data_IF_632159230457
#
_entry.id   IF_632159230457
#
_cell.length_a   1.000
_cell.length_b   1.000
_cell.length_c   1.000
_cell.angle_alpha   90.00
_cell.angle_beta   90.00
_cell.angle_gamma   90.00
#
_symmetry.space_group_name_H-M   'P 1'
#
loop_
_entity.id
_entity.type
_entity.pdbx_description
1 polymer ?
#
# COMPACT_ATOMS: atom_id res chain seq x y z
N UNK A 1 4.94 19.48 7.44
CA UNK A 1 4.70 18.07 8.13
C UNK A 1 5.34 17.54 9.35
N UNK A 2 4.45 17.34 10.31
CA UNK A 2 4.87 17.02 11.95
C UNK A 2 4.99 15.50 11.83
N UNK A 3 6.47 15.12 11.95
CA UNK A 3 6.64 13.63 11.43
C UNK A 3 7.08 13.26 12.99
N UNK A 4 7.02 14.02 14.35
CA UNK A 4 7.50 13.73 15.73
C UNK A 4 6.73 12.19 16.39
N UNK A 5 5.25 12.15 16.28
CA UNK A 5 4.54 10.97 16.31
C UNK A 5 5.18 9.44 15.66
N UNK A 6 6.13 9.94 14.35
CA UNK A 6 6.37 8.75 13.42
C UNK A 6 6.95 7.19 14.64
N UNK A 7 6.41 6.09 14.47
CA UNK A 7 6.86 5.16 14.98
C UNK A 7 8.59 4.92 14.37
N UNK A 8 9.67 4.31 14.47
CA UNK A 8 10.54 3.82 14.57
C UNK A 8 10.62 2.64 13.08
N UNK A 9 9.49 1.89 13.64
CA UNK A 9 9.31 0.46 12.59
C UNK A 9 8.53 1.11 11.52
N UNK A 10 7.81 2.37 11.68
CA UNK A 10 7.22 2.55 10.34
C UNK A 10 8.45 3.88 9.28
N UNK A 11 9.30 4.28 10.44
CA UNK A 11 10.34 5.06 9.36
C UNK A 11 11.05 3.80 8.32
N UNK A 12 11.28 2.55 9.42
CA UNK A 12 12.08 1.53 9.07
C UNK A 12 11.22 0.92 7.71
N UNK A 13 9.83 0.83 7.66
CA UNK A 13 9.19 0.52 6.39
C UNK A 13 9.44 1.34 4.96
N UNK A 14 9.70 2.34 5.56
CA UNK A 14 9.42 3.78 4.71
C UNK A 14 10.83 3.84 4.16
N UNK A 15 12.57 3.53 4.89
CA UNK A 15 13.30 2.85 4.18
C UNK A 15 13.40 2.18 3.71
N UNK A 16 13.17 1.33 3.62
CA UNK A 16 13.40 0.04 3.15
C UNK A 16 12.39 0.04 1.72
N UNK A 17 10.97 0.86 1.46
CA UNK A 17 10.37 1.24 -0.15
C UNK A 17 11.44 1.75 -0.45
N UNK A 18 11.58 2.88 -0.14
CA UNK A 18 12.59 3.68 -0.86
C UNK A 18 13.79 3.19 -1.55
N UNK A 19 14.70 2.65 -0.28
CA UNK A 19 16.10 1.66 -0.95
C UNK A 19 15.19 0.67 -2.14
N UNK A 20 13.94 0.14 -1.89
CA UNK A 20 13.74 -0.81 -3.01
C UNK A 20 13.18 -0.47 -4.13
N UNK A 21 12.55 1.02 -4.16
CA UNK A 21 11.89 1.14 -5.23
C UNK A 21 12.09 2.79 -5.96
N UNK A 22 13.11 3.55 -5.42
CA UNK A 22 13.47 4.75 -5.91
C UNK A 22 13.71 4.74 -7.56
N UNK A 23 14.33 3.95 -7.88
CA UNK A 23 14.94 3.59 -9.23
C UNK A 23 14.38 2.62 -10.16
N UNK A 24 13.04 1.95 -9.51
CA UNK A 24 12.79 0.56 -9.76
C UNK A 24 10.93 0.66 -9.90
N UNK A 25 10.34 0.37 -11.37
CA UNK A 25 8.82 0.44 -11.05
C UNK A 25 8.04 -0.69 -10.37
N UNK A 26 7.84 -0.39 -9.06
CA UNK A 26 7.42 -1.06 -7.75
C UNK A 26 6.50 -2.08 -8.23
N UNK A 27 5.53 -1.78 -9.03
CA UNK A 27 4.37 -2.60 -9.27
C UNK A 27 4.76 -3.69 -9.73
N UNK A 28 5.70 -3.50 -11.09
CA UNK A 28 6.45 -4.56 -11.73
C UNK A 28 7.27 -5.91 -10.52
N UNK A 29 8.24 -4.90 -10.15
CA UNK A 29 9.22 -5.63 -8.88
C UNK A 29 8.50 -6.43 -8.39
N UNK A 30 7.55 -5.68 -7.55
CA UNK A 30 6.77 -6.04 -6.45
C UNK A 30 6.02 -7.97 -7.11
N UNK A 31 5.96 -8.14 -8.24
CA UNK A 31 5.30 -8.86 -9.44
C UNK A 31 5.97 -9.99 -9.92
N UNK A 32 7.20 -9.49 -10.60
CA UNK A 32 8.11 -9.92 -10.85
C UNK A 32 8.33 -11.43 -10.65
N UNK A 33 9.04 -11.75 -8.88
CA UNK A 33 9.40 -13.28 -8.99
C UNK A 33 7.85 -14.28 -8.50
N UNK A 34 7.45 -13.84 -8.31
CA UNK A 34 6.34 -14.54 -8.06
C UNK A 34 5.81 -15.18 -9.91
N UNK A 35 5.39 -13.98 -10.58
CA UNK A 35 5.08 -14.31 -11.92
C UNK A 35 6.17 -15.68 -12.57
N UNK A 36 6.97 -15.48 -12.25
CA UNK A 36 8.22 -16.34 -13.12
C UNK A 36 8.63 -17.62 -12.39
N UNK A 37 8.32 -18.00 -10.92
CA UNK A 37 8.05 -19.53 -10.30
C UNK A 37 7.25 -20.67 -11.37
N UNK A 38 8.01 -21.41 -11.80
CA UNK A 38 7.33 -22.82 -11.82
C UNK A 38 6.76 -23.62 -10.41
N UNK A 39 5.59 -22.98 -10.10
CA UNK A 39 4.21 -24.06 -8.52
C UNK A 39 4.10 -25.19 -9.44
N UNK A 40 4.41 -26.02 -8.68
CA UNK A 40 3.60 -27.34 -8.90
C UNK A 40 1.97 -27.40 -9.05
N UNK A 41 1.31 -26.32 -9.84
CA UNK A 41 0.11 -26.52 -9.84
C UNK A 41 -0.30 -26.85 -11.34
N UNK A 42 -1.82 -26.41 -11.30
CA UNK A 42 -2.48 -27.15 -12.25
C UNK A 42 -3.02 -25.68 -13.35
N UNK A 43 -2.62 -25.85 -14.40
CA UNK A 43 -2.31 -25.08 -15.78
C UNK A 43 -3.49 -23.57 -15.37
N UNK A 44 -4.16 -24.13 -15.00
CA UNK A 44 -5.66 -23.50 -14.54
C UNK A 44 -5.16 -22.29 -12.91
N UNK A 45 -4.63 -22.80 -12.26
CA UNK A 45 -4.40 -22.31 -11.25
C UNK A 45 -2.92 -20.93 -11.48
N UNK A 46 -2.12 -21.66 -12.41
CA UNK A 46 -1.49 -20.95 -12.76
C UNK A 46 -1.33 -19.48 -13.54
N UNK A 47 -2.47 -19.88 -14.00
CA UNK A 47 -3.15 -18.08 -15.22
C UNK A 47 -3.83 -17.44 -14.02
N UNK A 48 -4.78 -18.46 -13.47
CA UNK A 48 -5.47 -17.64 -12.06
C UNK A 48 -4.62 -16.43 -11.34
N UNK A 49 -3.32 -16.98 -10.96
CA UNK A 49 -2.20 -15.98 -10.40
C UNK A 49 -1.60 -15.67 -11.13
N UNK A 50 -0.99 -15.59 -12.15
CA UNK A 50 -0.91 -14.40 -13.32
C UNK A 50 -1.81 -13.40 -13.96
N UNK A 51 -3.61 -13.83 -13.70
CA UNK A 51 -4.34 -13.01 -13.44
C UNK A 51 -4.08 -11.76 -12.41
N UNK A 52 -4.33 -12.40 -11.01
CA UNK A 52 -4.31 -12.05 -9.94
C UNK A 52 -2.89 -10.76 -9.92
N UNK A 53 -1.62 -11.27 -10.09
CA UNK A 53 -0.59 -10.70 -10.46
C UNK A 53 -1.10 -8.92 -11.49
N UNK A 54 -1.66 -9.46 -12.24
CA UNK A 54 -2.02 -8.51 -13.22
C UNK A 54 -2.52 -7.57 -12.47
N UNK A 55 -3.71 -7.79 -11.63
CA UNK A 55 -4.98 -7.05 -10.93
C UNK A 55 -4.23 -6.50 -10.13
N UNK A 56 -3.56 -7.06 -9.14
CA UNK A 56 -2.66 -6.37 -8.40
C UNK A 56 -2.07 -4.67 -8.64
N UNK A 57 -1.19 -5.17 -10.58
CA UNK A 57 -0.40 -4.42 -11.33
C UNK A 57 -1.00 -3.03 -11.56
N UNK A 58 -2.57 -3.17 -12.01
CA UNK A 58 -3.37 -2.54 -12.60
C UNK A 58 -4.05 -1.58 -11.63
N UNK A 59 -4.26 -1.87 -10.22
CA UNK A 59 -4.97 -1.63 -9.28
C UNK A 59 -3.67 -0.37 -8.67
N UNK A 60 -2.59 -0.75 -8.35
CA UNK A 60 -1.21 -0.36 -7.74
C UNK A 60 -1.48 1.27 -8.62
N UNK A 61 -1.36 0.80 -10.35
CA UNK A 61 -1.69 2.00 -11.21
C UNK A 61 -2.56 2.97 -10.90
N UNK A 62 -3.71 2.63 -10.77
CA UNK A 62 -4.96 3.60 -10.70
C UNK A 62 -5.01 4.02 -9.48
N UNK A 63 -4.57 3.52 -8.23
CA UNK A 63 -4.09 4.96 -6.65
C UNK A 63 -3.33 5.53 -7.32
N UNK A 64 -1.81 4.74 -8.23
CA UNK A 64 -1.37 6.38 -8.35
C UNK A 64 -1.79 7.27 -9.30
N UNK A 65 -2.61 6.85 -10.43
CA UNK A 65 -2.74 8.14 -11.32
C UNK A 65 -4.05 8.68 -10.11
N UNK A 66 -4.97 8.07 -9.42
CA UNK A 66 -5.87 9.05 -9.05
C UNK A 66 -4.85 9.97 -7.59
N UNK A 67 -3.94 9.33 -7.18
CA UNK A 67 -2.78 10.16 -6.23
C UNK A 67 -2.42 12.01 -6.74
N UNK A 68 -1.81 11.08 -8.43
CA UNK A 68 -1.37 12.59 -9.52
C UNK A 68 -2.42 13.19 -9.62
N UNK A 69 -3.58 12.74 -10.17
CA UNK A 69 -4.71 14.19 -10.22
C UNK A 69 -4.99 14.55 -8.81
N UNK A 70 -5.24 13.73 -7.74
CA UNK A 70 -5.36 15.32 -6.65
C UNK A 70 -3.95 16.02 -6.53
N UNK A 71 -2.55 15.45 -6.88
CA UNK A 71 -1.49 16.44 -6.70
C UNK A 71 -2.26 17.84 -8.19
N UNK A 72 -2.49 17.36 -8.96
CA UNK A 72 -2.75 18.42 -10.22
C UNK A 72 -3.90 19.31 -9.74
N UNK A 73 -4.98 18.79 -9.15
CA UNK A 73 -5.60 19.96 -8.28
C UNK A 73 -5.05 20.59 -7.08
N UNK A 74 -4.84 20.18 -6.57
CA UNK A 74 -4.08 21.25 -5.43
C UNK A 74 -2.86 21.82 -6.08
N UNK A 75 -1.88 21.60 -6.83
CA UNK A 75 -1.18 22.25 -7.62
C UNK A 75 -1.95 23.43 -8.60
N UNK A 76 -2.90 23.53 -8.95
CA UNK A 76 -3.67 24.97 -9.49
C UNK A 76 -4.25 25.56 -8.36
N UNK A 77 -4.57 24.63 -7.54
CA UNK A 77 -4.78 25.97 -6.33
C UNK A 77 -4.54 26.81 -5.69
N UNK A 78 -2.91 26.41 -5.35
CA UNK A 78 -2.23 26.96 -4.64
C UNK A 78 -1.87 28.03 -6.06
N UNK A 79 -1.74 28.03 -7.10
CA UNK A 79 -1.14 28.69 -7.78
C UNK A 79 -2.10 30.27 -8.33
N UNK A 80 -3.55 29.74 -7.90
CA UNK A 80 -4.50 30.55 -8.35
C UNK A 80 -4.95 31.42 -7.34
N UNK A 81 -4.15 31.25 -6.01
CA UNK A 81 -4.07 32.07 -4.60
C UNK A 81 -5.59 32.26 -4.09
N UNK A 82 -6.20 31.57 -4.45
CA UNK A 82 -8.08 31.80 -4.19
C UNK A 82 -8.10 31.05 -2.98
N UNK A 83 -8.50 32.24 -2.17
CA UNK A 83 -8.46 31.95 -0.38
C UNK A 83 -9.59 31.16 -0.21
N UNK A 84 -10.59 31.15 -0.95
CA UNK A 84 -12.42 30.77 -0.58
C UNK A 84 -12.22 29.17 -0.03
N UNK A 85 -12.20 28.55 -1.01
CA UNK A 85 -12.38 27.01 -1.51
C UNK A 85 -11.24 25.88 -1.99
N UNK A 86 -11.19 24.94 -2.03
CA UNK A 86 -10.19 23.54 -3.07
C UNK A 86 -11.01 23.49 -4.13
N UNK A 87 -10.95 23.62 -5.54
CA UNK A 87 -11.90 23.58 -6.51
C UNK A 87 -12.00 22.07 -6.21
N UNK A 88 -12.90 21.61 -6.70
CA UNK A 88 -13.00 19.80 -7.00
C UNK A 88 -12.63 19.12 -5.53
N UNK A 89 -12.58 19.92 -4.44
CA UNK A 89 -12.61 19.50 -3.13
C UNK A 89 -13.86 17.88 -3.10
N UNK A 90 -14.91 17.83 -3.82
CA UNK A 90 -15.54 16.38 -4.02
C UNK A 90 -14.99 15.52 -5.23
N UNK A 91 -13.78 15.76 -5.74
CA UNK A 91 -13.74 14.81 -6.89
C UNK A 91 -12.33 14.37 -6.17
N UNK A 92 -12.00 15.21 -5.21
CA UNK A 92 -10.40 14.85 -4.31
C UNK A 92 -11.25 13.68 -3.48
N UNK A 93 -12.09 14.01 -2.54
CA UNK A 93 -12.57 13.23 -1.79
C UNK A 93 -13.18 12.01 -2.44
N UNK A 94 -13.65 11.66 -3.61
CA UNK A 94 -13.80 10.38 -4.46
C UNK A 94 -12.96 9.97 -4.87
N UNK A 95 -11.63 10.60 -5.25
CA UNK A 95 -10.40 9.86 -5.14
C UNK A 95 -9.68 9.03 -4.10
N UNK A 96 -9.95 9.56 -2.86
CA UNK A 96 -9.51 9.24 -1.53
C UNK A 96 -10.29 8.02 -1.34
N UNK A 97 -11.61 8.01 -1.55
CA UNK A 97 -12.57 7.06 -1.33
C UNK A 97 -12.01 5.71 -2.42
N UNK A 98 -11.72 5.84 -3.58
CA UNK A 98 -11.26 5.47 -4.40
C UNK A 98 -9.70 4.28 -3.93
N UNK A 99 -9.08 5.31 -3.46
CA UNK A 99 -7.75 4.75 -2.84
C UNK A 99 -8.22 3.62 -2.00
N UNK A 100 -9.30 3.61 -0.67
CA UNK A 100 -9.48 2.82 -0.15
C UNK A 100 -10.32 1.50 -0.58
N UNK A 101 -10.92 1.39 -1.47
CA UNK A 101 -11.56 0.69 -2.53
C UNK A 101 -10.60 0.32 -3.23
N UNK A 102 -9.49 0.37 -4.17
CA UNK A 102 -8.24 0.01 -4.24
C UNK A 102 -7.34 -0.86 -3.13
N UNK A 103 -7.10 -0.31 -2.25
CA UNK A 103 -6.23 -0.64 -1.49
C UNK A 103 -6.91 -2.44 -0.80
N UNK A 104 -8.03 -2.09 -0.51
CA UNK A 104 -8.45 -3.26 0.12
C UNK A 104 -8.48 -4.77 -0.96
N UNK A 105 -8.74 -4.20 -2.07
CA UNK A 105 -8.79 -5.54 -3.11
C UNK A 105 -7.38 -5.77 -4.00
N UNK A 106 -6.68 -4.89 -3.74
CA UNK A 106 -4.92 -5.27 -3.70
C UNK A 106 -4.57 -6.42 -2.71
N UNK A 107 -4.85 -6.46 -1.59
CA UNK A 107 -4.90 -7.09 -0.39
C UNK A 107 -5.52 -8.53 -0.74
N UNK A 108 -6.81 -8.80 -1.05
CA UNK A 108 -7.71 -9.64 -1.59
C UNK A 108 -7.34 -10.60 -2.71
N UNK A 109 -6.82 -10.00 -3.56
CA UNK A 109 -5.57 -10.68 -4.46
C UNK A 109 -4.67 -11.32 -3.99
N UNK A 110 -3.65 -10.81 -3.12
CA UNK A 110 -2.46 -11.21 -2.95
C UNK A 110 -2.65 -12.52 -1.81
N UNK A 111 -4.33 -12.23 -1.11
CA UNK A 111 -4.60 -13.26 -0.50
C UNK A 111 -4.65 -14.72 -1.45
N UNK A 112 -5.93 -14.41 -2.57
CA UNK A 112 -6.29 -15.79 -3.57
C UNK A 112 -4.64 -16.22 -4.23
N UNK A 113 -3.75 -15.34 -4.25
CA UNK A 113 -2.62 -16.23 -4.53
C UNK A 113 -2.15 -17.04 -3.38
N UNK A 114 -2.38 -16.15 -2.60
CA UNK A 114 -1.50 -17.14 -1.41
C UNK A 114 -2.60 -18.70 -0.76
N UNK A 115 -4.01 -18.58 -0.91
CA UNK A 115 -4.74 -19.67 -1.48
C UNK A 115 -4.46 -21.09 -2.07
N UNK A 116 -3.86 -20.43 -3.54
CA UNK A 116 -3.83 -20.90 -4.08
C UNK A 116 -2.06 -22.09 -4.00
N UNK A 117 -1.19 -21.65 -3.29
CA UNK A 117 0.08 -21.64 -3.36
C UNK A 117 0.24 -22.14 -2.08
N UNK A 118 -0.32 -22.14 -0.92
CA UNK A 118 -0.85 -22.85 0.32
C UNK A 118 -2.08 -23.23 0.60
N UNK A 119 -1.95 -24.64 0.55
CA UNK A 119 -3.08 -25.68 0.11
C UNK A 119 -3.27 -25.67 1.88
N UNK A 120 -4.23 -25.48 2.44
CA UNK A 120 -4.47 -25.57 4.27
C UNK A 120 -5.48 -27.13 4.00
N UNK A 121 -4.72 -27.96 4.75
CA UNK A 121 -5.84 -28.65 5.16
C UNK A 121 -6.59 -29.38 6.34
N UNK A 122 -7.67 -28.17 6.21
CA UNK A 122 -8.31 -28.58 7.44
C UNK A 122 -10.08 -27.84 8.12
N UNK A 123 -10.89 -28.38 8.57
CA UNK A 123 -12.15 -28.21 8.30
C UNK A 123 -12.88 -26.97 7.85
N UNK A 124 -14.13 -26.66 7.68
CA UNK A 124 -14.99 -25.45 7.53
C UNK A 124 -14.96 -24.32 8.18
N UNK A 125 -13.56 -23.51 8.59
CA UNK A 125 -13.27 -22.17 8.46
C UNK A 125 -14.04 -21.19 8.47
N UNK A 126 -14.72 -20.11 9.03
CA UNK A 126 -14.69 -18.85 8.17
C UNK A 126 -13.56 -18.13 7.30
N UNK A 127 -13.58 -17.71 6.48
CA UNK A 127 -13.03 -16.84 4.93
C UNK A 127 -11.89 -16.11 6.12
N UNK A 128 -12.15 -16.07 7.04
CA UNK A 128 -11.55 -14.77 7.75
C UNK A 128 -10.52 -15.55 8.50
N UNK A 129 -10.79 -16.62 9.33
CA UNK A 129 -10.05 -17.42 10.53
C UNK A 129 -9.12 -17.93 9.23
N UNK A 130 -9.26 -18.88 8.50
CA UNK A 130 -8.60 -19.19 7.03
C UNK A 130 -7.23 -18.31 7.02
N UNK A 131 -7.88 -16.94 6.76
CA UNK A 131 -6.65 -15.72 6.22
C UNK A 131 -5.68 -15.42 7.68
N UNK A 132 -6.02 -15.38 8.46
CA UNK A 132 -5.26 -15.14 9.91
C UNK A 132 -4.79 -16.39 9.63
N UNK A 133 -4.57 -17.51 10.01
CA UNK A 133 -4.03 -19.23 10.05
C UNK A 133 -2.92 -18.98 8.75
N UNK A 134 -2.92 -18.44 7.59
CA UNK A 134 -2.52 -18.73 6.22
C UNK A 134 -0.71 -17.59 6.40
N UNK A 135 -1.52 -16.65 7.48
CA UNK A 135 -0.20 -15.54 7.72
C UNK A 135 -0.02 -16.20 8.69
N UNK A 136 -0.11 -16.70 10.12
CA UNK A 136 0.04 -17.54 11.19
C UNK A 136 1.16 -18.85 10.56
N UNK A 137 0.53 -19.22 9.63
CA UNK A 137 1.71 -20.39 9.01
C UNK A 137 2.89 -19.19 8.53
N UNK A 138 2.76 -18.76 7.56
CA UNK A 138 3.86 -17.59 7.13
C UNK A 138 4.90 -17.11 8.16
N UNK A 139 4.55 -17.07 9.09
CA UNK A 139 5.27 -16.50 10.43
C UNK A 139 6.37 -16.95 10.74
N UNK A 140 4.92 -18.33 11.01
CA UNK A 140 6.07 -20.10 11.43
C UNK A 140 7.41 -20.36 10.72
N UNK A 141 7.58 -19.99 9.58
CA UNK A 141 8.22 -20.03 8.32
C UNK A 141 9.41 -19.32 8.53
N UNK A 142 9.39 -18.48 9.28
CA UNK A 142 10.76 -17.03 9.44
C UNK A 142 10.87 -16.75 10.84
N UNK A 143 10.77 -17.82 11.55
CA UNK A 143 11.33 -17.60 13.18
C UNK A 143 12.99 -15.71 13.41
N UNK A 144 12.15 -15.28 13.92
CA UNK A 144 13.08 -14.26 14.21
C UNK A 144 13.46 -12.93 13.08
N UNK A 145 12.00 -12.99 11.83
CA UNK A 145 12.70 -12.53 11.09
C UNK A 145 11.52 -10.87 11.69
N UNK A 146 12.00 -9.58 10.69
CA UNK A 146 11.38 -8.54 10.93
C UNK A 146 10.13 -9.09 10.48
N UNK A 147 10.03 -9.48 8.94
CA UNK A 147 8.74 -9.52 8.79
C UNK A 147 7.60 -10.24 9.56
N UNK A 148 7.65 -10.50 9.97
CA UNK A 148 6.97 -11.33 11.27
C UNK A 148 5.65 -10.44 11.51
N UNK A 149 6.40 -9.09 12.06
CA UNK A 149 5.64 -7.65 12.26
C UNK A 149 4.38 -7.23 10.65
N UNK A 150 4.39 -7.59 9.87
CA UNK A 150 3.71 -7.14 8.57
C UNK A 150 2.63 -8.55 8.20
N UNK A 151 2.56 -9.76 8.85
CA UNK A 151 2.41 -10.49 8.81
C UNK A 151 1.01 -11.54 9.24
N UNK A 152 0.22 -10.17 9.72
CA UNK A 152 -1.27 -10.03 10.57
C UNK A 152 -1.62 -9.19 9.73
N UNK A 153 -3.32 -9.04 10.77
CA UNK A 153 -4.58 -8.31 9.72
C UNK A 153 -4.79 -7.34 10.63
N UNK A 154 -3.97 -6.86 11.86
CA UNK A 154 -4.27 -5.92 12.56
C UNK A 154 -4.11 -4.72 11.76
N UNK A 155 -2.65 -4.21 11.10
CA UNK A 155 -2.20 -3.22 11.09
C UNK A 155 -3.24 -2.46 9.26
N UNK A 156 -4.00 -3.02 8.78
CA UNK A 156 -4.54 -2.96 7.62
C UNK A 156 -6.64 -3.00 8.32
N UNK A 157 -6.51 -3.24 9.43
CA UNK A 157 -8.53 -3.57 9.71
C UNK A 157 -8.78 -2.11 9.56
N UNK A 158 -8.23 -0.92 10.28
CA UNK A 158 -8.94 0.47 10.09
C UNK A 158 -8.97 0.58 8.71
N UNK A 159 -8.50 0.39 7.91
CA UNK A 159 -8.72 0.85 6.48
C UNK A 159 -9.72 0.03 5.98
N UNK A 160 -9.71 -1.29 6.37
CA UNK A 160 -11.19 -2.81 5.78
C UNK A 160 -12.01 -2.34 6.73
N UNK A 161 -12.10 -1.20 7.85
CA UNK A 161 -13.43 -0.86 7.96
C UNK A 161 -13.80 0.45 7.42
N UNK A 162 -13.18 1.32 7.69
CA UNK A 162 -13.18 2.42 6.63
C UNK A 162 -13.87 2.63 5.31
N UNK A 163 -13.24 1.33 4.36
CA UNK A 163 -13.36 1.06 3.31
C UNK A 163 -14.93 0.94 2.90
N UNK A 164 -15.14 -0.56 4.02
CA UNK A 164 -16.54 -1.26 4.14
C UNK A 164 -17.57 0.10 4.77
N UNK A 165 -17.18 1.15 5.50
CA UNK A 165 -17.94 2.03 5.69
C UNK A 165 -18.58 2.85 4.16
N UNK A 166 -17.72 3.32 3.91
CA UNK A 166 -17.45 4.46 2.30
C UNK A 166 -18.49 3.32 1.17
N UNK A 167 -18.34 1.95 1.12
CA UNK A 167 -19.27 1.58 -0.01
C UNK A 167 -20.03 0.73 0.62
N UNK A 168 -20.69 0.44 1.70
CA UNK A 168 -21.71 -0.07 2.40
C UNK A 168 -23.14 0.86 3.14
N UNK A 169 -22.24 1.47 3.82
CA UNK A 169 -22.71 2.10 4.79
C UNK A 169 -22.93 3.44 5.19
N UNK A 170 -22.72 4.01 3.48
CA UNK A 170 -22.88 5.57 3.14
C UNK A 170 -22.00 6.61 3.85
N UNK A 171 -20.60 6.17 4.29
CA UNK A 171 -19.81 6.85 4.69
C UNK A 171 -19.09 8.03 3.67
N UNK A 172 -18.58 8.80 4.21
CA UNK A 172 -17.42 9.56 2.86
C UNK A 172 -16.46 10.66 3.41
N UNK A 173 -16.04 10.66 2.61
CA UNK A 173 -14.77 11.61 2.61
C UNK A 173 -15.45 12.99 2.42
N UNK A 174 -14.42 14.01 3.82
CA UNK A 174 -14.59 15.32 3.88
C UNK A 174 -13.31 15.76 3.08
N UNK A 175 -13.04 16.19 2.81
CA UNK A 175 -11.38 17.23 2.84
C UNK A 175 -11.77 18.49 2.94
N UNK A 176 -10.59 19.02 3.59
CA UNK A 176 -10.20 20.39 4.28
C UNK A 176 -9.41 21.14 3.82
N UNK A 177 -9.97 22.45 3.37
CA UNK A 177 -8.88 23.65 2.65
C UNK A 177 -8.29 23.49 3.69
N UNK A 178 -7.01 23.61 3.56
CA UNK A 178 -5.31 24.13 4.15
C UNK A 178 -4.31 24.42 2.80
N UNK A 179 -3.86 25.62 2.87
CA UNK A 179 -3.09 26.25 1.85
C UNK A 179 -1.94 25.72 1.98
N UNK A 180 -1.87 25.04 3.14
CA UNK A 180 -0.05 24.45 3.07
C UNK A 180 -0.44 23.06 3.40
N UNK A 181 -0.79 22.25 3.77
CA UNK A 181 -1.32 21.23 4.04
C UNK A 181 -2.69 20.38 3.26
N UNK A 182 -2.52 18.87 2.53
CA UNK A 182 -3.68 18.25 1.66
C UNK A 182 -3.98 17.44 3.68
N UNK A 183 -5.42 17.99 3.79
CA UNK A 183 -6.27 17.41 4.52
C UNK A 183 -7.69 16.63 4.27
N UNK A 184 -7.90 15.28 5.28
CA UNK A 184 -9.13 15.05 4.80
C UNK A 184 -9.26 14.23 6.33
N UNK A 185 -10.81 13.54 6.25
CA UNK A 185 -11.33 13.07 7.11
C UNK A 185 -12.58 12.30 6.47
N UNK A 186 -12.80 10.49 7.30
CA UNK A 186 -13.88 9.71 6.63
C UNK A 186 -15.01 9.87 7.76
N UNK A 187 -15.77 10.34 7.72
CA UNK A 187 -16.91 10.53 8.45
C UNK A 187 -18.24 9.46 8.10
N UNK A 188 -18.94 8.82 9.16
CA UNK A 188 -20.21 7.48 9.30
C UNK A 188 -22.00 9.35 9.13
N UNK A 189 -22.96 8.57 8.65
CA UNK A 189 -24.09 9.10 8.79
C UNK A 189 -24.23 9.94 9.78
N UNK A 190 -23.65 9.73 11.09
CA UNK A 190 -23.69 10.10 12.42
C UNK A 190 -22.77 11.16 12.75
N UNK A 191 -22.01 11.36 11.93
CA UNK A 191 -20.83 12.48 12.15
C UNK A 191 -20.04 12.07 12.66
N UNK A 192 -19.49 10.74 13.05
CA UNK A 192 -18.20 9.97 14.12
C UNK A 192 -16.82 10.07 12.80
N UNK A 193 -16.05 9.66 13.58
CA UNK A 193 -14.90 9.73 12.48
C UNK A 193 -14.37 8.29 12.17
N UNK A 194 -14.28 7.78 11.38
CA UNK A 194 -13.52 6.55 10.85
C UNK A 194 -12.11 6.51 11.26
N UNK A 195 -11.42 7.14 10.37
CA UNK A 195 -9.92 6.60 10.63
C UNK A 195 -9.14 7.34 11.70
N UNK A 196 -9.82 7.11 13.17
CA UNK A 196 -8.92 6.93 14.44
C UNK A 196 -7.85 6.53 14.51
N UNK A 197 -7.46 5.49 14.02
CA UNK A 197 -6.34 4.38 14.23
C UNK A 197 -4.90 5.66 13.49
N UNK A 198 -4.14 6.10 14.83
CA UNK A 198 -3.27 6.13 14.49
C UNK A 198 -2.99 7.68 14.46
N UNK A 199 -2.54 7.84 16.12
CA UNK A 199 -2.88 9.85 16.03
C UNK A 199 -1.29 10.25 15.27
N UNK A 200 -0.47 9.31 15.09
CA UNK A 200 0.84 9.54 13.92
C UNK A 200 0.32 9.73 12.69
N UNK A 201 -0.95 9.74 11.86
CA UNK A 201 -1.47 10.46 10.71
C UNK A 201 -1.79 11.42 10.87
N UNK A 202 -2.63 12.37 12.47
CA UNK A 202 -3.31 13.19 12.58
C UNK A 202 -2.18 14.58 12.97
N UNK A 203 -3.23 15.74 11.76
CA UNK A 203 -2.60 17.33 11.88
C UNK A 203 -3.15 17.93 13.40
N UNK A 204 -2.45 18.39 14.05
CA UNK A 204 -2.77 19.09 15.14
C UNK A 204 -3.65 17.83 15.82
N UNK A 205 -4.00 16.75 16.25
CA UNK A 205 -4.45 16.11 16.40
C UNK A 205 -6.53 16.09 16.27
N UNK A 206 -6.23 16.54 14.97
CA UNK A 206 -8.07 16.33 14.23
C UNK A 206 -8.06 16.12 12.69
N UNK A 207 -7.41 16.43 11.85
CA UNK A 207 -7.54 15.92 10.41
C UNK A 207 -6.28 14.80 9.86
N UNK A 208 -6.70 14.19 9.56
CA UNK A 208 -5.26 13.28 8.47
C UNK A 208 -4.54 14.06 7.55
N UNK A 209 -3.37 13.94 7.70
CA UNK A 209 -2.62 14.39 6.89
C UNK A 209 -2.04 13.41 6.01
N UNK A 210 -2.66 13.95 4.47
CA UNK A 210 -3.09 13.06 3.28
C UNK A 210 -1.47 12.41 2.77
N UNK A 211 -0.71 12.94 2.71
CA UNK A 211 0.67 12.75 2.19
C UNK A 211 0.77 11.81 2.80
N UNK A 212 1.55 12.17 4.20
CA UNK A 212 1.83 10.56 5.43
C UNK A 212 1.04 9.36 5.34
N UNK A 213 -0.24 9.81 4.98
CA UNK A 213 -1.38 8.74 5.21
C UNK A 213 -1.04 7.50 4.43
N UNK A 214 -0.88 8.30 3.13
CA UNK A 214 -1.13 7.79 1.82
C UNK A 214 0.60 7.13 1.73
N UNK A 215 1.68 7.82 1.88
CA UNK A 215 2.87 6.95 1.92
C UNK A 215 2.64 5.86 2.58
N UNK A 216 2.25 6.13 3.91
CA UNK A 216 3.04 5.13 4.93
C UNK A 216 2.41 3.68 4.42
N UNK A 217 0.65 3.95 4.02
CA UNK A 217 0.10 2.91 3.53
C UNK A 217 0.28 2.25 2.73
N UNK A 218 0.84 3.08 1.26
CA UNK A 218 1.48 2.22 0.23
C UNK A 218 2.76 1.69 0.47
N UNK A 219 3.41 1.93 1.56
CA UNK A 219 4.75 1.22 1.89
C UNK A 219 4.56 -0.10 2.60
N UNK A 220 2.85 0.16 3.61
CA UNK A 220 3.20 -1.36 4.29
C UNK A 220 2.19 -2.02 3.64
N UNK A 221 1.72 -1.82 2.37
CA UNK A 221 0.77 -2.53 1.27
C UNK A 221 1.92 -3.52 0.36
N UNK A 222 3.24 -2.40 -0.04
CA UNK A 222 4.15 -3.29 -0.76
C UNK A 222 4.82 -4.02 0.34
N UNK A 223 4.90 -3.89 1.38
CA UNK A 223 5.97 -4.87 2.55
C UNK A 223 5.17 -5.94 2.72
N UNK A 224 3.66 -6.25 2.93
CA UNK A 224 2.93 -7.35 2.92
C UNK A 224 3.02 -8.18 1.97
N UNK A 225 2.99 -7.46 0.86
CA UNK A 225 3.15 -8.00 -0.61
C UNK A 225 3.98 -8.77 -0.62
N UNK A 226 5.37 -7.82 -0.81
CA UNK A 226 7.06 -8.24 -1.04
C UNK A 226 6.98 -9.47 0.04
N UNK A 227 6.34 -9.38 1.98
CA UNK A 227 6.75 -10.30 2.66
C UNK A 227 6.29 -11.85 2.14
N UNK A 228 4.90 -11.63 1.97
CA UNK A 228 4.27 -13.16 1.24
C UNK A 228 4.80 -13.87 0.18
N UNK A 229 5.29 -12.93 -0.60
CA UNK A 229 5.79 -13.51 -1.81
C UNK A 229 7.01 -13.87 -1.33
N UNK A 230 7.84 -13.15 -0.54
CA UNK A 230 9.55 -13.80 -0.55
C UNK A 230 9.23 -15.27 0.83
N UNK A 231 8.71 -14.83 1.25
CA UNK A 231 8.21 -16.11 2.76
C UNK A 231 7.59 -17.64 1.66
N UNK A 232 6.95 -17.12 0.77
CA UNK A 232 6.50 -18.15 -0.02
C UNK A 232 7.56 -19.09 -1.18
N UNK A 233 8.14 -18.05 -1.69
CA UNK A 233 9.46 -18.42 -2.85
C UNK A 233 10.83 -18.92 -1.83
N UNK A 234 10.95 -18.38 -0.50
CA UNK A 234 12.07 -19.01 0.29
C UNK A 234 11.91 -20.38 0.09
N UNK A 235 10.33 -21.16 1.26
CA UNK A 235 9.81 -22.23 1.82
C UNK A 235 9.99 -23.10 0.14
N UNK A 236 9.82 -22.80 -1.29
CA UNK A 236 9.68 -23.57 -1.98
C UNK A 236 11.41 -24.11 -2.60
N UNK A 237 12.15 -23.25 -2.14
CA UNK A 237 13.46 -23.10 -2.44
C UNK A 237 13.75 -22.49 -3.43
N UNK A 238 13.32 -21.31 -3.83
CA UNK A 238 13.37 -20.87 -5.17
C UNK A 238 14.59 -20.02 -5.78
N UNK A 239 15.40 -20.41 -6.28
CA UNK A 239 16.60 -19.40 -6.15
C UNK A 239 16.64 -18.46 -7.59
N UNK A 240 16.90 -17.40 -7.74
CA UNK A 240 16.66 -16.31 -9.02
C UNK A 240 17.73 -17.06 -9.90
N UNK A 241 17.89 -17.80 -10.91
CA UNK A 241 18.61 -17.78 -12.01
C UNK A 241 18.03 -16.88 -13.12
N UNK A 242 18.86 -15.83 -12.97
CA UNK A 242 19.09 -14.66 -13.96
C UNK A 242 20.11 -15.04 -14.75
N UNK A 243 20.11 -15.14 -16.21
CA UNK A 243 21.54 -15.21 -16.89
C UNK A 243 21.66 -14.26 -17.09
N UNK A 244 22.88 -13.91 -17.50
CA UNK A 244 23.45 -12.62 -18.12
C UNK A 244 23.04 -12.15 -18.96
N UNK A 245 22.27 -12.11 -19.97
CA UNK A 245 21.94 -11.94 -20.77
C UNK A 245 20.08 -11.36 -20.68
N UNK A 246 19.37 -11.97 -19.76
CA UNK A 246 18.09 -11.66 -19.28
C UNK A 246 18.41 -10.50 -17.84
N UNK A 247 19.26 -10.55 -17.19
CA UNK A 247 19.08 -9.37 -16.15
C UNK A 247 19.42 -7.95 -16.86
N UNK A 248 19.71 -7.75 -17.42
CA UNK A 248 19.62 -6.04 -18.23
C UNK A 248 18.84 -5.58 -18.67
N UNK A 249 17.56 -6.89 -19.43
CA UNK A 249 16.75 -6.77 -20.18
C UNK A 249 15.89 -6.86 -19.25
N UNK A 250 15.69 -6.84 -17.88
CA UNK A 250 15.20 -7.21 -16.90
C UNK A 250 15.16 -5.37 -16.26
N UNK A 251 15.94 -5.39 -16.11
CA UNK A 251 16.61 -3.73 -15.62
C UNK A 251 15.82 -2.81 -15.80
N UNK A 252 16.32 -3.11 -17.24
CA UNK A 252 15.30 -1.99 -18.36
C UNK A 252 13.99 -2.01 -18.72
N UNK A 253 13.59 -3.51 -18.48
CA UNK A 253 12.10 -3.22 -18.17
C UNK A 253 11.79 -2.60 -16.80
N UNK A 254 12.01 -2.97 -16.15
CA UNK A 254 11.71 -2.25 -14.76
C UNK A 254 12.03 -0.56 -14.51
N UNK A 255 12.82 -0.54 -14.89
CA UNK A 255 13.31 1.34 -14.72
C UNK A 255 12.68 2.33 -15.81
N UNK A 256 11.67 1.72 -17.07
CA UNK A 256 10.99 2.62 -17.70
C UNK A 256 9.77 2.75 -17.50
N UNK A 257 8.80 2.22 -16.41
CA UNK A 257 7.73 2.93 -15.73
C UNK A 257 7.77 3.71 -14.76
N UNK A 258 8.84 4.32 -14.31
CA UNK A 258 8.92 5.32 -13.19
C UNK A 258 7.83 6.15 -13.09
N UNK A 259 7.33 6.90 -14.04
CA UNK A 259 6.58 7.96 -13.97
C UNK A 259 5.22 8.36 -13.09
N UNK A 260 5.00 7.37 -12.42
CA UNK A 260 3.41 6.58 -11.81
C UNK A 260 3.79 7.27 -10.68
N UNK A 261 4.95 6.40 -10.38
CA UNK A 261 4.85 6.55 -8.75
C UNK A 261 6.04 7.95 -7.92
N UNK A 262 6.44 8.58 -8.64
CA UNK A 262 7.30 9.85 -8.15
C UNK A 262 6.84 10.61 -7.15
N UNK A 263 5.68 10.96 -7.21
CA UNK A 263 4.61 11.67 -6.49
C UNK A 263 5.33 11.42 -4.67
N UNK A 264 5.07 9.80 -4.62
CA UNK A 264 5.09 8.92 -3.28
C UNK A 264 6.27 9.08 -3.18
N UNK A 265 7.14 8.77 -3.89
CA UNK A 265 8.75 8.82 -3.80
C UNK A 265 9.48 9.89 -3.08
N UNK A 266 8.70 11.41 -3.80
CA UNK A 266 9.27 12.58 -3.16
C UNK A 266 8.73 12.89 -1.97
N UNK A 267 7.23 12.38 -1.89
CA UNK A 267 6.72 12.43 -0.08
C UNK A 267 7.64 11.80 0.68
N UNK A 268 8.23 10.49 0.34
CA UNK A 268 8.60 9.47 1.28
C UNK A 268 9.99 10.23 1.49
N UNK A 269 10.75 10.70 0.68
CA UNK A 269 12.21 11.23 0.80
C UNK A 269 11.55 12.41 1.99
N UNK A 270 10.95 13.64 1.78
CA UNK A 270 10.52 14.13 3.05
C UNK A 270 10.55 13.91 4.40
N UNK A 271 9.37 12.97 4.18
CA UNK A 271 8.92 12.22 5.42
C UNK A 271 10.62 11.76 6.18
N UNK A 272 11.20 10.76 5.46
CA UNK A 272 12.53 10.22 5.98
C UNK A 272 13.69 11.04 6.17
N UNK A 273 13.45 12.19 5.82
CA UNK A 273 15.03 13.47 5.70
C UNK A 273 14.47 14.17 7.58
N UNK A 274 13.09 14.42 7.15
CA UNK A 274 12.61 15.39 8.23
C UNK A 274 12.62 14.34 9.86
N UNK A 275 12.06 13.24 9.85
CA UNK A 275 12.77 12.38 10.93
C UNK A 275 14.00 11.90 10.94
N UNK A 276 14.83 12.02 10.62
CA UNK A 276 16.48 11.63 10.55
C UNK A 276 17.09 13.18 11.03
N UNK A 277 16.61 14.30 10.98
CA UNK A 277 16.70 15.57 11.29
C UNK A 277 16.18 16.00 13.07
N UNK A 278 15.17 15.29 12.67
CA UNK A 278 14.84 15.75 14.19
C UNK A 278 15.38 14.60 15.34
N UNK A 279 15.60 13.34 14.86
CA UNK A 279 16.73 12.61 15.70
C UNK A 279 18.23 13.13 15.75
N UNK A 280 18.30 13.96 15.62
CA UNK A 280 19.90 14.31 15.38
C UNK A 280 19.72 15.96 17.02
N UNK A 281 18.82 16.17 16.35
CA UNK A 281 18.65 17.58 17.91
C UNK A 281 18.34 16.92 19.01
#
# INVERSE_FOLDING_TARGET
MDVSRAREVDIGILKWFHKSYKATDMVSALTYKIGRCDFALQVKELLDIENYLKAIRQDFRKIFLAIKDIEDIYAKYIHEKDNTRLPESETVAIFIEYIFAKYRVIIEYTLKILDMLVKYKGDKVSEHERFNMKLDYLKALIENDNRQYILNSEWFQSIRKTRNAIIHNGATCVVFNDNKNKLFQVYNLEVDELVTDGEMYLYNGNCIYFNYFIVLNIAYLAYFIDSVFSVVLDNIGYKENLDALEAPLINSMLKTVSDKQDCIIGWMEKIINQYDENKQL
#
